data_IF_610749239423
#
_entry.id   IF_610749239423
#
_cell.length_a   1.000
_cell.length_b   1.000
_cell.length_c   1.000
_cell.angle_alpha   90.00
_cell.angle_beta   90.00
_cell.angle_gamma   90.00
#
_symmetry.space_group_name_H-M   'P 1'
#
loop_
_entity.id
_entity.type
_entity.pdbx_description
1 polymer ?
#
# COMPACT_ATOMS: atom_id res chain seq x y z
N UNK A 1 19.56 8.49 -34.48
CA UNK A 1 18.24 8.06 -35.32
C UNK A 1 17.09 7.91 -33.90
N UNK A 2 16.37 8.91 -33.85
CA UNK A 2 15.40 9.00 -32.88
C UNK A 2 14.44 8.01 -33.22
N UNK A 3 13.97 7.39 -31.67
CA UNK A 3 12.70 6.73 -31.27
C UNK A 3 11.82 7.77 -30.12
N UNK A 4 11.55 8.72 -30.65
CA UNK A 4 10.40 8.95 -29.76
C UNK A 4 8.72 8.62 -30.58
N UNK A 5 8.44 7.22 -30.64
CA UNK A 5 7.31 7.33 -30.57
C UNK A 5 6.65 5.87 -29.99
N UNK A 6 6.69 5.77 -28.79
CA UNK A 6 5.46 5.14 -28.00
C UNK A 6 4.78 6.21 -27.42
N UNK A 7 4.15 7.17 -27.41
CA UNK A 7 2.54 7.70 -26.52
C UNK A 7 1.71 7.41 -27.53
N UNK A 8 1.34 5.61 -27.29
CA UNK A 8 -0.07 5.53 -27.94
C UNK A 8 -0.20 4.81 -25.97
N UNK A 9 -1.52 5.40 -25.20
CA UNK A 9 -2.30 5.08 -24.48
C UNK A 9 -2.48 3.09 -24.26
N UNK A 10 -1.51 2.84 -24.01
CA UNK A 10 -1.62 1.19 -23.85
C UNK A 10 -1.76 0.94 -22.29
N UNK A 11 -3.22 1.01 -21.99
CA UNK A 11 -3.44 0.32 -20.89
C UNK A 11 -3.26 -1.33 -20.93
N UNK A 12 -3.02 -1.61 -22.19
CA UNK A 12 -2.19 -3.01 -22.14
C UNK A 12 -1.12 -3.46 -22.14
N UNK A 13 -0.76 -4.07 -20.88
CA UNK A 13 0.28 -4.25 -19.68
C UNK A 13 0.88 -5.50 -21.19
N UNK A 14 1.70 -4.94 -21.36
CA UNK A 14 2.83 -5.56 -22.22
C UNK A 14 3.96 -6.82 -21.60
N UNK A 15 3.52 -7.99 -22.02
CA UNK A 15 4.00 -9.50 -21.30
C UNK A 15 5.84 -8.96 -20.51
N UNK A 16 6.75 -8.41 -21.16
CA UNK A 16 7.38 -8.03 -20.13
C UNK A 16 7.38 -7.26 -19.16
N UNK A 17 6.34 -6.42 -19.01
CA UNK A 17 6.55 -5.36 -18.04
C UNK A 17 5.92 -6.09 -16.96
N UNK A 18 4.85 -6.94 -16.90
CA UNK A 18 4.11 -8.29 -15.56
C UNK A 18 5.17 -8.85 -15.46
N UNK A 19 6.45 -9.56 -16.31
CA UNK A 19 7.60 -10.12 -16.02
C UNK A 19 8.46 -9.90 -15.05
N UNK A 20 8.74 -8.31 -15.59
CA UNK A 20 9.62 -7.84 -14.07
C UNK A 20 9.31 -7.20 -13.57
N UNK A 21 8.14 -6.90 -12.83
CA UNK A 21 7.35 -6.46 -11.73
C UNK A 21 7.17 -8.21 -10.78
N UNK A 22 6.90 -9.52 -11.61
CA UNK A 22 7.21 -10.69 -10.78
C UNK A 22 8.79 -10.76 -9.84
N UNK A 23 9.46 -10.67 -11.27
CA UNK A 23 11.24 -10.56 -10.95
C UNK A 23 11.33 -9.97 -9.79
N UNK A 24 10.87 -8.73 -9.72
CA UNK A 24 10.98 -7.67 -8.45
C UNK A 24 10.67 -8.39 -7.52
N UNK A 25 9.25 -8.62 -6.95
CA UNK A 25 9.12 -8.97 -6.02
C UNK A 25 9.39 -10.09 -5.58
N UNK A 26 10.24 -11.45 -6.10
CA UNK A 26 10.70 -12.57 -6.07
C UNK A 26 12.03 -11.94 -5.27
N UNK A 27 12.71 -10.76 -5.68
CA UNK A 27 14.02 -10.31 -5.19
C UNK A 27 13.94 -9.86 -3.74
N UNK A 28 13.15 -8.68 -4.19
CA UNK A 28 12.87 -8.02 -2.63
C UNK A 28 11.17 -8.04 -1.81
N UNK A 29 10.71 -8.66 -2.24
CA UNK A 29 9.63 -9.40 -1.39
C UNK A 29 8.35 -8.34 -2.01
N UNK A 30 7.17 -8.17 -1.23
CA UNK A 30 5.80 -7.47 -1.66
C UNK A 30 5.91 -6.21 -1.30
N UNK A 31 5.82 -5.33 -2.05
CA UNK A 31 5.84 -3.76 -1.91
C UNK A 31 5.18 -3.64 -0.42
N UNK A 32 5.90 -2.82 0.44
CA UNK A 32 5.46 -2.64 2.09
C UNK A 32 4.27 -1.64 1.84
N UNK A 33 3.60 -1.97 2.43
CA UNK A 33 2.14 -0.86 2.75
C UNK A 33 2.87 0.41 3.57
N UNK A 34 1.82 0.93 4.34
CA UNK A 34 1.48 2.01 4.64
C UNK A 34 2.07 1.66 6.35
N UNK A 35 2.91 1.72 7.07
CA UNK A 35 3.15 1.47 8.82
C UNK A 35 2.41 2.57 9.14
N UNK A 36 1.66 2.45 10.44
CA UNK A 36 1.11 3.51 11.39
C UNK A 36 2.25 3.84 12.36
N UNK A 37 3.50 2.64 12.64
CA UNK A 37 4.61 3.30 13.55
C UNK A 37 4.46 2.76 15.24
N UNK A 38 3.40 1.66 15.25
CA UNK A 38 3.24 0.44 16.21
C UNK A 38 3.56 -1.05 15.50
N UNK A 39 5.01 -1.30 16.50
CA UNK A 39 5.45 -2.50 15.44
C UNK A 39 4.54 -3.73 15.69
N UNK A 40 3.53 -4.06 16.65
CA UNK A 40 2.66 -4.82 16.80
C UNK A 40 1.36 -4.97 16.41
N UNK A 41 1.44 -3.29 15.42
CA UNK A 41 0.01 -3.42 14.46
C UNK A 41 0.65 -3.57 13.07
N UNK A 42 1.89 -3.58 12.94
CA UNK A 42 2.75 -3.15 11.87
C UNK A 42 2.91 -4.93 11.61
N UNK A 43 3.07 -5.45 12.28
CA UNK A 43 3.25 -6.94 12.30
C UNK A 43 2.19 -7.52 11.92
N UNK A 44 1.21 -7.23 12.37
CA UNK A 44 -0.43 -8.18 12.30
C UNK A 44 -1.25 -7.54 11.27
N UNK A 45 -0.97 -6.45 10.74
CA UNK A 45 -2.01 -6.02 8.95
C UNK A 45 -0.92 -4.29 8.90
N UNK A 46 -0.63 -4.47 7.45
CA UNK A 46 -0.36 -3.42 6.72
C UNK A 46 -1.44 -2.70 6.02
N UNK A 47 -1.84 -1.78 5.68
CA UNK A 47 -3.05 -1.34 4.84
C UNK A 47 -1.69 -0.61 3.72
N UNK A 48 -2.20 -1.24 2.53
CA UNK A 48 -1.93 -1.00 1.62
C UNK A 48 -2.65 -0.25 0.63
N UNK A 49 -2.65 0.58 -0.36
CA UNK A 49 -3.53 1.70 -1.29
C UNK A 49 -4.09 0.54 -2.06
N UNK A 50 -5.29 1.27 -2.25
CA UNK A 50 -6.29 0.13 -3.44
C UNK A 50 -6.86 -0.95 -2.88
N UNK A 51 -6.69 -1.76 -1.87
CA UNK A 51 -6.86 -2.88 -1.09
C UNK A 51 -8.29 -2.24 0.28
N UNK A 52 -9.39 -2.46 0.10
CA UNK A 52 -10.47 -2.82 0.75
C UNK A 52 -10.12 -3.25 2.01
N UNK A 53 -10.73 -2.32 3.41
CA UNK A 53 -10.06 -3.11 4.64
C UNK A 53 -11.87 -2.89 5.18
N UNK A 54 -12.06 -3.97 6.52
CA UNK A 54 -13.25 -4.67 6.83
C UNK A 54 -12.35 -4.85 8.42
N UNK A 55 -13.12 -3.79 9.12
CA UNK A 55 -13.05 -3.59 10.73
C UNK A 55 -14.07 -4.62 11.32
N UNK A 56 -14.13 -5.72 11.90
CA UNK A 56 -15.20 -6.34 12.49
C UNK A 56 -14.95 -6.56 14.34
N UNK A 57 -15.86 -7.09 14.95
CA UNK A 57 -15.50 -7.06 16.36
C UNK A 57 -16.94 -6.70 16.90
N UNK A 58 -17.35 -7.08 18.59
CA UNK A 58 -18.09 -6.91 19.25
C UNK A 58 -18.69 -5.56 19.60
N UNK A 59 -19.63 -4.90 19.91
CA UNK A 59 -20.01 -3.75 20.04
C UNK A 59 -19.08 -3.04 21.61
N UNK A 60 -19.01 -2.09 21.45
CA UNK A 60 -18.05 -1.28 22.64
C UNK A 60 -15.99 -1.76 22.65
N UNK A 61 -15.87 -2.82 21.89
CA UNK A 61 -14.66 -3.21 21.84
C UNK A 61 -13.63 -2.17 20.91
N UNK A 62 -14.19 -0.88 21.42
CA UNK A 62 -13.13 0.26 20.91
C UNK A 62 -12.43 0.21 19.45
N UNK A 63 -13.64 -0.13 18.52
CA UNK A 63 -13.26 -0.26 16.91
C UNK A 63 -13.34 0.88 16.62
N UNK A 64 -14.41 2.13 16.83
CA UNK A 64 -14.04 3.51 16.51
C UNK A 64 -12.69 4.48 16.74
N UNK A 65 -12.53 3.57 18.14
CA UNK A 65 -11.04 4.63 18.68
C UNK A 65 -9.79 3.86 17.77
N UNK A 66 -10.04 2.65 17.59
CA UNK A 66 -9.17 1.77 16.93
C UNK A 66 -8.88 2.75 15.63
N UNK A 67 -10.03 3.48 14.91
CA UNK A 67 -9.78 3.64 13.24
C UNK A 67 -9.26 4.87 13.50
N UNK A 68 -9.69 5.74 14.32
CA UNK A 68 -9.58 7.18 14.89
C UNK A 68 -7.67 7.17 15.14
N UNK A 69 -7.38 6.15 16.17
CA UNK A 69 -5.88 6.09 15.96
C UNK A 69 -5.05 5.74 14.72
N UNK A 70 -5.55 5.16 13.72
CA UNK A 70 -4.74 4.82 12.84
C UNK A 70 -4.84 5.64 11.82
N UNK A 71 -6.06 6.75 11.51
CA UNK A 71 -6.49 7.95 10.69
C UNK A 71 -5.20 8.87 11.24
N UNK A 72 -5.09 9.25 12.71
CA UNK A 72 -4.32 10.26 13.37
C UNK A 72 -2.76 9.80 12.43
N UNK A 73 -2.68 9.09 13.20
CA UNK A 73 -1.02 7.87 12.60
C UNK A 73 -0.56 7.91 11.36
N UNK A 74 -1.51 7.90 10.28
CA UNK A 74 -1.26 7.97 9.06
C UNK A 74 -1.00 9.62 8.47
N UNK A 75 -1.75 10.68 8.98
CA UNK A 75 -1.96 11.72 8.71
C UNK A 75 -0.66 12.64 9.18
N UNK A 76 0.20 12.17 10.16
CA UNK A 76 1.07 12.38 11.40
C UNK A 76 2.80 11.65 10.39
N UNK A 77 2.30 11.03 10.00
CA UNK A 77 3.36 10.15 9.01
C UNK A 77 3.51 11.02 7.35
N UNK A 78 2.53 11.69 7.15
CA UNK A 78 2.39 11.96 5.90
C UNK A 78 3.30 13.48 6.17
N UNK A 79 2.95 14.20 7.39
CA UNK A 79 3.13 15.49 7.83
C UNK A 79 4.63 15.30 7.92
N UNK A 80 5.42 14.69 8.34
CA UNK A 80 6.56 14.79 8.75
C UNK A 80 7.71 13.92 7.55
N UNK A 81 6.97 13.65 6.78
CA UNK A 81 7.75 13.23 5.27
C UNK A 81 8.53 14.29 4.24
N UNK A 82 7.87 15.45 4.67
CA UNK A 82 7.58 16.93 3.74
C UNK A 82 8.67 17.95 4.60
#
# INVERSE_FOLDING_TARGET
>A
MNDYSLNIADNTQNSNVLKDKFKDIQKNGLPSGLNVGLKVVDDLFRLDTKKLVVLTGIPSAGKSEFIDFLCVQYNNTKLLSR
#
